data_IF_769513253030
#
_entry.id   IF_769513253030
#
_cell.length_a   1.000
_cell.length_b   1.000
_cell.length_c   1.000
_cell.angle_alpha   90.00
_cell.angle_beta   90.00
_cell.angle_gamma   90.00
#
_symmetry.space_group_name_H-M   'P 1'
#
loop_
_entity.id
_entity.type
_entity.pdbx_description
1 polymer ?
#
# COMPACT_ATOMS: atom_id res chain seq x y z
N UNK A 1 -66.37 -41.73 -16.77
CA UNK A 1 -66.81 -40.72 -17.45
C UNK A 1 -66.09 -39.76 -17.28
N UNK A 2 -65.56 -38.77 -17.45
CA UNK A 2 -64.35 -38.47 -18.41
C UNK A 2 -62.97 -37.97 -18.11
N UNK A 3 -62.07 -38.48 -18.88
CA UNK A 3 -60.31 -38.47 -19.08
C UNK A 3 -60.33 -36.90 -20.35
N UNK A 4 -59.35 -36.02 -19.56
CA UNK A 4 -58.33 -35.87 -20.36
C UNK A 4 -57.39 -34.80 -20.01
N UNK A 5 -56.06 -34.92 -19.60
CA UNK A 5 -54.88 -34.14 -19.89
C UNK A 5 -54.97 -33.07 -20.48
N UNK A 6 -54.02 -31.89 -20.53
CA UNK A 6 -53.05 -31.24 -20.88
C UNK A 6 -52.35 -30.16 -20.22
N UNK A 7 -51.02 -30.33 -20.19
CA UNK A 7 -49.56 -29.57 -20.84
C UNK A 7 -49.11 -28.49 -19.61
N UNK A 8 -47.98 -28.25 -19.41
CA UNK A 8 -47.20 -27.50 -18.79
C UNK A 8 -47.05 -25.82 -18.70
N UNK A 9 -47.05 -25.05 -17.79
CA UNK A 9 -46.29 -23.67 -17.99
C UNK A 9 -46.04 -23.07 -16.62
N UNK A 10 -44.26 -23.06 -16.17
CA UNK A 10 -43.86 -21.98 -16.53
C UNK A 10 -43.15 -21.20 -15.08
N UNK A 11 -42.21 -21.34 -13.98
CA UNK A 11 -42.07 -20.18 -13.57
C UNK A 11 -42.10 -19.54 -12.81
N UNK A 12 -42.32 -19.54 -11.66
CA UNK A 12 -42.26 -18.35 -10.78
C UNK A 12 -40.66 -18.21 -9.66
N UNK A 13 -39.73 -17.87 -10.86
CA UNK A 13 -38.12 -17.85 -10.32
C UNK A 13 -38.38 -16.63 -9.55
N UNK A 14 -38.21 -15.93 -8.28
CA UNK A 14 -37.74 -14.97 -7.47
C UNK A 14 -36.24 -15.33 -7.84
N UNK A 15 -35.28 -15.48 -8.99
CA UNK A 15 -34.14 -14.60 -9.22
C UNK A 15 -34.21 -13.11 -9.22
N UNK A 16 -32.64 -12.81 -8.94
CA UNK A 16 -32.13 -11.62 -9.38
C UNK A 16 -32.40 -10.52 -8.51
N UNK A 17 -31.59 -10.28 -7.49
CA UNK A 17 -31.43 -8.86 -6.66
C UNK A 17 -30.44 -8.19 -7.76
N UNK A 18 -30.47 -7.79 -8.66
CA UNK A 18 -29.71 -7.18 -9.50
C UNK A 18 -28.28 -6.89 -9.66
N UNK A 19 -27.57 -7.51 -10.62
CA UNK A 19 -26.50 -7.21 -11.18
C UNK A 19 -26.21 -5.86 -11.65
N UNK A 20 -25.94 -4.77 -11.00
CA UNK A 20 -25.91 -3.43 -11.95
C UNK A 20 -24.27 -3.48 -12.41
N UNK A 21 -24.51 -3.26 -13.77
CA UNK A 21 -22.99 -3.28 -14.53
C UNK A 21 -23.36 -2.11 -15.28
N UNK A 22 -23.22 -1.11 -14.67
CA UNK A 22 -22.32 0.42 -14.68
C UNK A 22 -21.35 0.38 -16.41
N UNK A 23 -21.80 0.50 -17.52
CA UNK A 23 -21.20 0.60 -18.79
C UNK A 23 -21.74 2.33 -18.43
N UNK A 24 -20.28 3.05 -18.62
CA UNK A 24 -20.67 4.45 -19.11
C UNK A 24 -19.74 4.52 -20.21
N UNK A 25 -20.08 4.37 -21.54
CA UNK A 25 -19.48 4.98 -22.65
C UNK A 25 -19.35 6.77 -22.77
N UNK A 26 -18.24 6.97 -22.09
CA UNK A 26 -18.34 8.92 -22.11
C UNK A 26 -17.29 9.03 -22.58
N UNK A 27 -16.77 9.57 -23.92
CA UNK A 27 -16.33 10.51 -24.46
C UNK A 27 -15.98 11.74 -23.40
N UNK A 28 -15.01 11.32 -22.79
CA UNK A 28 -14.25 12.65 -22.23
C UNK A 28 -13.63 13.50 -23.00
N UNK A 29 -13.93 14.70 -23.65
CA UNK A 29 -13.92 15.98 -23.86
C UNK A 29 -13.87 16.50 -22.53
N UNK A 30 -13.33 17.63 -22.50
CA UNK A 30 -12.78 18.30 -21.79
C UNK A 30 -14.48 18.50 -20.30
N UNK A 31 -14.37 18.44 -18.91
CA UNK A 31 -14.73 19.38 -18.04
C UNK A 31 -13.89 18.50 -16.87
N UNK A 32 -13.35 18.96 -15.87
CA UNK A 32 -13.11 18.38 -14.71
C UNK A 32 -14.24 17.81 -13.87
N UNK A 33 -13.51 16.51 -13.26
CA UNK A 33 -13.88 15.84 -12.05
C UNK A 33 -12.73 15.08 -11.05
N UNK A 34 -12.23 16.14 -9.84
CA UNK A 34 -11.30 15.94 -8.98
C UNK A 34 -11.40 14.13 -8.45
N UNK A 35 -10.59 13.58 -8.51
CA UNK A 35 -10.33 12.03 -8.44
C UNK A 35 -10.11 12.20 -6.30
N UNK A 36 -10.86 12.36 -5.90
CA UNK A 36 -10.34 12.35 -4.48
C UNK A 36 -9.99 11.02 -3.54
N UNK A 37 -10.25 9.91 -4.46
CA UNK A 37 -9.84 8.56 -3.26
C UNK A 37 -8.50 8.06 -3.67
N UNK A 38 -7.73 8.87 -4.84
CA UNK A 38 -5.61 8.53 -4.66
C UNK A 38 -5.50 9.61 -4.32
N UNK A 39 -5.78 10.85 -3.93
CA UNK A 39 -5.45 11.97 -3.41
C UNK A 39 -5.22 11.89 -1.98
N UNK A 40 -6.28 11.07 -1.69
CA UNK A 40 -6.51 10.74 0.21
C UNK A 40 -5.13 10.07 0.39
N UNK A 41 -4.56 9.14 0.03
CA UNK A 41 -3.71 7.96 -0.29
C UNK A 41 -2.48 8.08 -0.10
N UNK A 42 -2.32 9.24 -0.92
CA UNK A 42 -0.73 10.03 -1.03
C UNK A 42 -0.53 11.04 0.49
N UNK A 43 -1.43 11.80 0.74
CA UNK A 43 -2.05 12.70 1.86
C UNK A 43 -1.55 12.11 3.01
N UNK A 44 -2.19 10.81 3.34
CA UNK A 44 -1.65 9.99 4.43
C UNK A 44 -0.51 9.44 4.59
N UNK A 45 -0.04 9.18 3.24
CA UNK A 45 1.42 8.35 3.37
C UNK A 45 2.54 9.51 3.45
N UNK A 46 2.30 10.94 3.14
CA UNK A 46 3.14 11.78 2.85
C UNK A 46 3.76 12.55 4.17
N UNK A 47 2.43 12.25 5.14
CA UNK A 47 2.74 12.87 6.88
C UNK A 47 2.83 11.97 7.10
N UNK A 48 2.68 10.63 7.07
CA UNK A 48 2.95 9.16 7.99
C UNK A 48 4.43 9.22 8.09
N UNK A 49 5.07 9.26 6.67
CA UNK A 49 6.73 8.93 6.37
C UNK A 49 7.43 10.26 7.02
N UNK A 50 6.82 11.13 7.40
CA UNK A 50 7.65 12.79 8.01
C UNK A 50 7.97 12.37 9.65
N UNK A 51 7.60 11.00 10.12
CA UNK A 51 7.63 11.22 11.55
C UNK A 51 7.64 9.38 11.73
N UNK A 52 8.14 8.78 10.95
CA UNK A 52 8.46 7.39 11.30
C UNK A 52 9.48 6.61 10.61
N UNK A 53 10.75 6.35 11.64
CA UNK A 53 11.16 5.59 11.10
C UNK A 53 11.07 4.09 10.65
N UNK A 54 12.08 3.68 9.55
CA UNK A 54 12.02 2.46 8.44
C UNK A 54 12.48 1.48 8.98
N UNK A 55 12.59 0.63 8.96
CA UNK A 55 13.99 -1.02 8.64
C UNK A 55 13.67 -1.37 7.59
N UNK A 56 14.25 -1.10 5.76
CA UNK A 56 14.39 -0.94 4.92
C UNK A 56 15.16 -2.34 4.58
N UNK A 57 14.87 -3.19 3.79
CA UNK A 57 15.72 -4.47 2.92
C UNK A 57 15.84 -4.08 1.64
N UNK A 58 16.57 -3.73 1.14
CA UNK A 58 17.18 -3.70 -0.08
C UNK A 58 17.79 -5.12 -0.53
N UNK A 59 17.68 -5.89 -1.76
CA UNK A 59 18.42 -6.90 -2.55
C UNK A 59 18.74 -5.74 -4.00
N UNK A 60 19.91 -6.37 -4.04
CA UNK A 60 20.46 -6.20 -5.26
C UNK A 60 19.79 -7.09 -6.19
N UNK A 61 19.87 -7.22 -7.83
CA UNK A 61 19.38 -8.21 -8.80
C UNK A 61 20.76 -8.74 -9.17
N UNK A 62 20.53 -9.74 -9.62
CA UNK A 62 21.84 -10.63 -10.54
C UNK A 62 22.18 -9.97 -11.52
N UNK A 63 23.63 -9.75 -12.28
CA UNK A 63 23.62 -9.42 -13.50
C UNK A 63 24.07 -7.74 -13.85
N UNK A 64 23.76 -7.20 -12.31
CA UNK A 64 23.90 -5.92 -12.21
C UNK A 64 22.47 -4.69 -12.61
N UNK A 65 21.92 -5.74 -12.29
CA UNK A 65 20.36 -5.44 -12.97
C UNK A 65 19.65 -3.99 -11.28
N UNK A 66 20.05 -3.58 -11.39
CA UNK A 66 20.09 -2.75 -9.90
C UNK A 66 19.70 -3.53 -8.41
N UNK A 67 18.65 -2.59 -7.64
CA UNK A 67 18.23 -2.88 -6.47
C UNK A 67 16.68 -3.20 -6.57
N UNK A 68 15.93 -3.64 -5.74
CA UNK A 68 14.88 -3.69 -5.25
C UNK A 68 14.74 -3.80 -3.79
N UNK A 69 13.18 -3.29 -3.08
CA UNK A 69 12.78 -3.40 -2.04
C UNK A 69 12.22 -4.75 -1.17
N UNK A 70 13.15 -5.66 -0.94
CA UNK A 70 12.28 -7.10 -0.59
C UNK A 70 11.01 -6.58 0.42
N UNK A 71 11.64 -5.95 1.35
CA UNK A 71 10.57 -5.35 2.57
C UNK A 71 10.83 -4.21 3.21
N UNK A 72 10.22 -3.67 3.73
CA UNK A 72 9.95 -2.40 4.43
C UNK A 72 8.78 -2.37 5.70
N UNK A 73 9.26 -1.72 6.74
CA UNK A 73 8.13 -1.97 7.64
C UNK A 73 8.59 -0.68 8.56
N UNK A 74 7.47 -0.05 9.74
CA UNK A 74 8.26 0.78 10.54
C UNK A 74 8.87 0.71 11.63
N UNK A 75 9.68 1.49 11.82
CA UNK A 75 10.99 1.26 13.30
C UNK A 75 10.92 1.95 14.12
N UNK A 76 11.83 2.13 14.98
CA UNK A 76 12.35 2.87 15.94
C UNK A 76 13.63 3.95 15.36
N UNK A 77 14.21 2.81 14.31
CA UNK A 77 15.55 3.75 14.25
C UNK A 77 15.39 3.48 12.41
N UNK A 78 15.72 4.40 11.59
CA UNK A 78 15.95 4.04 10.32
C UNK A 78 17.63 3.05 10.09
N UNK A 79 17.07 1.68 9.50
CA UNK A 79 17.91 0.84 9.22
C UNK A 79 17.91 0.75 7.71
N UNK A 80 19.04 0.53 6.72
CA UNK A 80 18.71 -0.03 5.87
C UNK A 80 20.23 -1.29 5.08
N UNK A 81 19.48 -2.29 5.18
CA UNK A 81 19.93 -3.57 4.91
C UNK A 81 20.50 -4.05 3.37
N UNK A 82 21.24 -3.64 2.94
CA UNK A 82 21.50 -4.35 1.61
C UNK A 82 21.81 -5.46 1.84
N UNK A 83 21.08 -6.56 0.63
CA UNK A 83 21.65 -7.55 0.23
C UNK A 83 22.10 -8.04 -0.69
N UNK A 84 23.02 -8.47 -1.21
CA UNK A 84 24.13 -8.86 -2.07
C UNK A 84 23.14 -10.11 -3.06
N UNK A 85 23.92 -10.41 -3.82
CA UNK A 85 23.47 -11.95 -4.53
C UNK A 85 24.00 -12.74 -4.32
N UNK A 86 25.03 -12.83 -3.61
CA UNK A 86 25.78 -13.98 -2.57
C UNK A 86 25.46 -14.32 -1.59
N UNK A 87 23.92 -13.53 -1.11
CA UNK A 87 23.31 -13.79 0.40
C UNK A 87 24.31 -13.28 1.22
N UNK A 88 25.22 -11.93 1.19
CA UNK A 88 25.16 -11.28 2.46
C UNK A 88 25.04 -10.15 2.63
N UNK A 89 24.83 -9.32 4.05
CA UNK A 89 24.00 -8.75 4.16
C UNK A 89 24.71 -7.50 4.66
N UNK A 90 24.54 -6.23 4.26
CA UNK A 90 25.28 -5.56 5.17
C UNK A 90 24.68 -4.16 5.15
N UNK A 91 24.27 -3.59 6.47
CA UNK A 91 23.96 -2.63 6.87
C UNK A 91 24.55 -1.32 6.44
N UNK A 92 23.80 -0.46 6.12
CA UNK A 92 24.35 1.11 5.20
C UNK A 92 24.62 1.71 6.24
N UNK A 93 26.16 2.56 6.20
CA UNK A 93 26.16 3.92 7.64
C UNK A 93 25.42 5.24 7.14
N UNK A 94 25.37 5.99 7.91
CA UNK A 94 24.11 7.12 7.66
C UNK A 94 24.92 8.50 6.96
N UNK A 95 26.67 7.98 6.68
CA UNK A 95 27.34 8.66 5.79
C UNK A 95 27.13 7.76 4.24
N UNK A 96 26.96 6.64 3.67
CA UNK A 96 27.04 6.43 2.66
C UNK A 96 25.69 6.68 2.22
N UNK A 97 24.81 6.59 3.09
CA UNK A 97 23.33 6.99 2.92
C UNK A 97 22.69 8.35 2.58
N UNK A 98 23.59 9.05 2.99
CA UNK A 98 23.66 10.93 2.79
C UNK A 98 24.39 10.91 1.64
N UNK A 99 25.10 9.81 1.47
CA UNK A 99 26.04 10.51 -0.09
C UNK A 99 25.95 9.67 -1.16
N UNK A 100 24.59 8.76 -1.19
CA UNK A 100 23.73 8.15 -2.51
C UNK A 100 22.41 8.82 -2.02
N UNK A 101 22.41 9.51 -1.76
CA UNK A 101 21.06 10.60 -1.73
C UNK A 101 21.40 11.90 -2.34
N UNK A 102 22.37 12.42 -2.11
CA UNK A 102 22.97 13.48 -2.52
C UNK A 102 23.36 13.66 -3.64
N UNK A 103 24.04 12.20 -4.35
CA UNK A 103 24.59 11.78 -5.61
C UNK A 103 22.57 11.73 -6.54
N UNK A 104 22.16 10.87 -5.83
CA UNK A 104 20.76 11.08 -6.38
C UNK A 104 19.73 12.44 -6.60
N UNK A 105 19.78 13.25 -5.72
CA UNK A 105 19.38 14.81 -5.78
C UNK A 105 19.89 15.32 -6.97
N UNK A 106 21.01 15.56 -6.92
CA UNK A 106 22.00 15.96 -8.08
C UNK A 106 21.67 15.82 -9.87
N UNK A 107 21.65 14.27 -9.72
CA UNK A 107 20.17 13.63 -10.49
C UNK A 107 19.16 14.23 -11.08
N UNK A 108 18.22 14.33 -9.87
CA UNK A 108 16.81 14.85 -9.89
C UNK A 108 16.70 16.47 -9.98
N UNK A 109 17.56 17.14 -9.58
CA UNK A 109 17.91 18.27 -9.76
C UNK A 109 18.46 18.84 -11.67
N UNK A 110 18.85 18.08 -11.72
CA UNK A 110 19.24 17.77 -13.17
C UNK A 110 18.66 17.48 -14.33
N UNK A 111 17.59 16.49 -13.56
CA UNK A 111 16.64 15.93 -14.46
C UNK A 111 16.63 14.77 -15.48
N UNK A 112 17.81 13.68 -14.68
CA UNK A 112 18.98 12.78 -15.04
C UNK A 112 18.11 12.07 -14.38
N UNK A 113 17.51 11.83 -13.40
CA UNK A 113 16.96 11.01 -12.32
C UNK A 113 16.11 10.10 -13.29
N UNK A 114 16.37 8.54 -12.85
CA UNK A 114 15.05 7.50 -13.49
C UNK A 114 14.13 8.00 -12.34
N UNK A 115 14.04 8.40 -11.50
CA UNK A 115 12.72 8.73 -10.42
C UNK A 115 11.76 9.67 -10.81
N UNK A 116 12.31 10.81 -11.42
CA UNK A 116 11.34 11.92 -12.09
C UNK A 116 11.14 12.45 -13.22
N UNK A 117 12.06 11.14 -14.34
CA UNK A 117 12.14 11.68 -15.65
C UNK A 117 12.00 9.92 -16.31
N UNK A 118 10.49 9.96 -16.91
CA UNK A 118 9.93 8.87 -17.86
C UNK A 118 11.05 8.54 -19.25
N UNK A 119 11.81 9.32 -19.53
CA UNK A 119 12.88 8.91 -20.81
C UNK A 119 14.11 8.19 -20.17
N UNK A 120 14.28 8.48 -18.87
CA UNK A 120 15.79 7.53 -18.06
C UNK A 120 15.07 6.65 -17.52
N UNK A 121 14.00 5.80 -17.30
CA UNK A 121 13.61 5.26 -16.60
C UNK A 121 13.54 4.11 -17.03
N UNK A 122 14.46 3.55 -18.27
CA UNK A 122 14.72 2.71 -19.25
C UNK A 122 15.51 1.74 -18.71
N UNK A 123 16.79 2.15 -17.73
CA UNK A 123 17.61 1.52 -16.78
C UNK A 123 17.06 0.89 -15.26
N UNK A 124 17.67 -0.36 -14.79
CA UNK A 124 17.91 -0.83 -13.68
C UNK A 124 17.95 0.58 -12.96
N UNK A 125 17.25 0.69 -11.73
CA UNK A 125 17.15 2.20 -10.41
C UNK A 125 18.77 1.60 -9.89
N UNK A 126 18.82 3.18 -9.72
CA UNK A 126 20.38 3.07 -8.18
C UNK A 126 20.14 3.02 -6.86
N UNK A 127 20.95 2.28 -6.53
CA UNK A 127 20.39 2.10 -4.68
C UNK A 127 20.02 3.52 -4.00
N UNK A 128 20.62 4.66 -4.36
CA UNK A 128 20.05 5.63 -3.93
C UNK A 128 18.88 6.03 -4.69
N UNK A 129 18.36 5.77 -5.88
CA UNK A 129 16.74 5.71 -6.47
C UNK A 129 16.15 5.05 -5.68
N UNK A 130 16.08 3.71 -5.41
CA UNK A 130 15.47 2.54 -4.91
C UNK A 130 15.44 3.55 -3.09
N UNK A 131 16.19 3.80 -3.01
CA UNK A 131 16.27 4.30 -1.23
C UNK A 131 15.33 5.11 -0.93
N UNK A 132 15.29 6.55 -1.58
CA UNK A 132 14.63 7.36 -2.20
C UNK A 132 13.00 7.20 -2.92
N UNK A 133 12.73 6.01 -3.32
CA UNK A 133 11.36 5.60 -3.67
C UNK A 133 10.79 4.75 -2.50
N UNK A 134 11.72 4.30 -1.07
CA UNK A 134 11.34 3.63 -0.35
C UNK A 134 10.49 4.81 0.55
N UNK A 135 9.71 4.22 1.93
CA UNK A 135 9.19 5.11 2.30
C UNK A 135 10.36 5.84 3.56
N UNK A 136 11.54 5.07 3.99
CA UNK A 136 12.66 5.93 4.20
C UNK A 136 12.79 7.33 3.58
N UNK A 137 12.83 6.69 2.06
CA UNK A 137 13.31 8.43 1.58
C UNK A 137 12.58 9.36 1.68
N UNK A 138 10.64 9.11 2.18
CA UNK A 138 10.94 10.52 2.66
C UNK A 138 11.51 11.09 3.51
N UNK A 139 12.18 10.21 4.34
CA UNK A 139 12.65 10.98 5.25
C UNK A 139 13.69 11.53 5.53
N UNK A 140 14.55 10.76 4.38
CA UNK A 140 15.94 11.22 4.17
C UNK A 140 15.96 12.41 2.92
N UNK A 141 15.27 12.44 2.37
CA UNK A 141 14.83 13.29 0.90
C UNK A 141 13.82 14.31 1.45
N UNK A 142 13.42 14.51 2.74
CA UNK A 142 12.54 15.83 3.23
C UNK A 142 12.57 17.30 2.40
N UNK A 143 14.02 17.41 2.11
CA UNK A 143 14.12 18.55 1.06
C UNK A 143 13.69 18.33 -0.36
N UNK A 144 13.74 17.19 -0.84
CA UNK A 144 13.83 16.48 -2.15
C UNK A 144 12.02 16.58 -2.30
N UNK A 145 11.49 16.43 -1.30
CA UNK A 145 9.88 15.35 -1.05
C UNK A 145 9.33 16.51 -2.40
N UNK A 146 9.17 18.11 -2.15
CA UNK A 146 8.37 18.73 -2.87
C UNK A 146 8.48 18.21 -4.30
N UNK A 147 9.88 17.96 -5.16
CA UNK A 147 9.83 17.61 -6.69
C UNK A 147 9.37 16.38 -6.67
N UNK A 148 9.45 15.26 -5.91
CA UNK A 148 9.24 13.89 -6.01
C UNK A 148 8.23 13.78 -5.66
N UNK A 149 7.39 13.79 -5.07
CA UNK A 149 5.88 13.55 -4.38
C UNK A 149 4.78 14.03 -4.83
N UNK A 150 4.90 15.16 -6.10
CA UNK A 150 4.32 15.55 -7.02
C UNK A 150 4.43 15.18 -8.09
N UNK A 151 5.59 14.52 -8.28
CA UNK A 151 5.45 13.55 -9.49
C UNK A 151 5.09 12.71 -9.87
N UNK A 152 3.75 12.50 -11.25
CA UNK A 152 3.40 11.27 -11.52
C UNK A 152 4.52 10.24 -11.69
N UNK A 153 5.52 10.53 -12.13
CA UNK A 153 6.39 9.10 -12.78
C UNK A 153 7.41 8.74 -11.35
N UNK A 154 7.32 9.44 -10.51
CA UNK A 154 8.05 8.84 -9.58
C UNK A 154 6.64 8.16 -8.50
N UNK A 155 5.95 8.50 -8.52
CA UNK A 155 4.68 7.65 -7.94
C UNK A 155 4.30 6.32 -8.66
N UNK A 156 4.84 5.96 -9.90
CA UNK A 156 4.51 5.16 -10.73
C UNK A 156 5.69 3.73 -10.54
N UNK A 157 6.95 4.59 -10.43
CA UNK A 157 8.22 4.14 -10.30
C UNK A 157 8.48 3.51 -8.86
N UNK A 158 7.87 4.21 -7.91
CA UNK A 158 8.07 3.96 -6.49
C UNK A 158 7.35 2.27 -6.29
N UNK A 159 6.24 1.95 -6.83
CA UNK A 159 5.45 0.66 -7.02
C UNK A 159 6.33 -0.42 -7.74
N UNK A 160 6.84 0.04 -9.14
CA UNK A 160 7.68 -1.03 -9.45
C UNK A 160 8.90 -1.33 -8.88
N UNK A 161 9.80 -0.51 -8.06
CA UNK A 161 11.11 -1.23 -7.20
C UNK A 161 10.90 -1.90 -5.63
N UNK A 162 9.75 -2.10 -6.22
CA UNK A 162 9.68 -3.24 -5.08
C UNK A 162 9.28 -4.64 -5.68
N UNK A 163 9.88 -5.91 -4.57
CA UNK A 163 10.40 -6.87 -5.22
C UNK A 163 8.74 -7.54 -5.81
N UNK A 164 7.76 -7.45 -5.17
CA UNK A 164 6.16 -7.57 -5.54
C UNK A 164 5.38 -6.43 -5.62
N UNK A 165 4.08 -6.43 -5.72
CA UNK A 165 2.95 -5.39 -5.37
C UNK A 165 2.62 -5.97 -3.80
N UNK A 166 2.71 -6.92 -3.62
CA UNK A 166 2.59 -7.12 -1.89
C UNK A 166 3.05 -6.81 -1.17
N UNK A 167 4.12 -6.99 -1.63
CA UNK A 167 5.05 -5.82 -0.69
C UNK A 167 4.60 -4.59 -0.41
N UNK A 168 5.00 -3.72 -1.54
CA UNK A 168 4.46 -2.74 -1.60
C UNK A 168 3.11 -2.48 -0.96
N UNK A 169 1.97 -3.45 -1.02
CA UNK A 169 0.99 -2.83 -0.14
C UNK A 169 1.28 -3.16 1.14
N UNK A 170 1.62 -4.10 1.73
CA UNK A 170 2.14 -4.91 3.04
C UNK A 170 2.71 -3.26 3.39
N UNK A 171 3.68 -2.93 3.01
CA UNK A 171 4.74 -1.68 3.54
C UNK A 171 4.19 -0.48 3.91
N UNK A 172 2.94 -0.15 2.93
CA UNK A 172 1.69 1.08 3.23
C UNK A 172 0.81 0.68 3.82
N UNK A 173 0.56 -0.42 4.35
CA UNK A 173 -0.48 -0.69 5.60
C UNK A 173 0.03 -0.52 6.63
N UNK A 174 1.47 -1.19 7.07
CA UNK A 174 2.48 -1.08 8.23
C UNK A 174 2.49 0.47 8.39
N UNK A 175 2.74 1.31 7.52
CA UNK A 175 3.21 2.67 8.20
C UNK A 175 1.79 3.22 8.38
N UNK A 176 0.66 3.47 7.71
CA UNK A 176 -0.97 3.36 7.81
C UNK A 176 -0.71 3.03 9.60
N UNK A 177 -0.86 2.03 9.86
CA UNK A 177 -1.07 1.17 10.79
C UNK A 177 -0.24 1.93 12.10
N UNK A 178 0.86 2.22 11.84
CA UNK A 178 1.71 3.08 12.32
C UNK A 178 1.57 4.00 13.16
N UNK A 179 1.39 5.01 11.82
CA UNK A 179 0.57 6.86 12.12
C UNK A 179 -0.66 6.10 12.73
N UNK A 180 -1.43 5.47 12.35
CA UNK A 180 -3.02 5.82 13.20
C UNK A 180 -2.51 5.26 14.50
N UNK A 181 -1.63 4.23 15.06
CA UNK A 181 -1.34 4.05 16.73
C UNK A 181 -1.00 5.16 17.19
N UNK A 182 -0.01 6.04 16.72
CA UNK A 182 1.15 7.23 16.98
C UNK A 182 -0.31 8.49 17.29
N UNK A 183 -1.25 8.16 16.32
CA UNK A 183 -2.64 9.17 17.15
C UNK A 183 -3.56 8.77 17.83
N UNK A 184 -3.20 7.38 18.50
CA UNK A 184 -4.02 6.69 19.81
C UNK A 184 -4.50 7.02 20.89
N UNK A 185 -2.91 8.07 21.35
CA UNK A 185 -2.81 9.01 22.46
C UNK A 185 -4.77 9.40 23.26
N UNK A 186 -5.65 8.42 22.69
CA UNK A 186 -7.01 9.03 24.04
C UNK A 186 -7.77 8.17 22.94
N UNK A 187 -8.68 7.79 24.07
CA UNK A 187 -10.01 6.89 23.92
C UNK A 187 -10.21 5.72 24.34
N UNK A 188 -9.71 5.16 24.89
CA UNK A 188 -10.66 3.69 25.23
C UNK A 188 -11.69 2.90 24.16
N UNK A 189 -11.02 2.36 23.38
CA UNK A 189 -12.35 1.43 23.00
C UNK A 189 -11.63 0.07 22.48
N UNK A 190 -11.45 -0.72 23.69
CA UNK A 190 -11.34 -2.24 23.89
C UNK A 190 -12.70 -3.37 23.33
N UNK A 191 -12.70 -2.90 21.72
CA UNK A 191 -13.15 -4.06 21.01
C UNK A 191 -12.80 -5.60 20.80
N UNK A 192 -13.24 -6.71 21.94
CA UNK A 192 -12.81 -7.24 21.89
C UNK A 192 -13.74 -8.12 21.20
N UNK A 193 -12.98 -8.77 19.95
CA UNK A 193 -13.59 -10.40 19.23
C UNK A 193 -12.93 -11.42 19.75
N UNK A 194 -12.77 -11.48 20.92
CA UNK A 194 -13.26 -13.09 21.69
C UNK A 194 -13.81 -12.89 22.57
N UNK A 195 -15.25 -14.32 22.87
CA UNK A 195 -15.13 -14.75 23.48
C UNK A 195 -16.88 -14.48 24.21
N UNK A 196 -18.06 -14.86 23.85
CA UNK A 196 -18.78 -15.55 24.75
C UNK A 196 -19.46 -16.74 24.08
N UNK A 197 -19.00 -18.14 24.45
CA UNK A 197 -19.07 -19.11 23.77
C UNK A 197 -19.81 -19.33 25.54
N UNK A 198 -21.40 -20.02 25.70
CA UNK A 198 -21.73 -20.87 26.80
C UNK A 198 -22.05 -20.56 28.18
N UNK A 199 -23.16 -20.31 28.50
CA UNK A 199 -24.04 -20.28 29.55
C UNK A 199 -25.12 -21.47 29.18
N UNK A 200 -24.99 -23.21 29.76
CA UNK A 200 -26.02 -23.22 29.87
C UNK A 200 -26.59 -23.26 31.40
N UNK A 201 -27.85 -22.75 31.70
CA UNK A 201 -28.64 -23.58 33.09
C UNK A 201 -29.95 -23.82 33.49
N UNK A 202 -30.39 -24.44 33.84
CA UNK A 202 -31.39 -25.44 33.69
C UNK A 202 -32.62 -24.43 34.50
N UNK A 203 -33.80 -24.82 34.06
CA UNK A 203 -34.97 -25.52 35.32
C UNK A 203 -35.43 -24.59 36.06
N UNK A 204 -36.78 -24.32 35.32
CA UNK A 204 -37.92 -23.72 36.68
C UNK A 204 -39.06 -23.97 35.67
N UNK A 205 -39.79 -24.96 36.20
CA UNK A 205 -41.03 -25.35 36.14
C UNK A 205 -42.16 -24.42 36.13
N UNK A 206 -43.51 -23.97 35.70
CA UNK A 206 -44.83 -23.83 36.44
C UNK A 206 -45.71 -23.65 35.65
N UNK A 207 -46.76 -24.71 35.73
CA UNK A 207 -48.04 -24.51 35.40
C UNK A 207 -49.10 -23.80 35.64
N UNK A 208 -49.66 -23.50 35.04
CA UNK A 208 -51.24 -22.26 35.38
C UNK A 208 -51.23 -22.01 33.48
N UNK A 209 -52.93 -22.42 32.80
CA UNK A 209 -53.92 -22.39 33.44
C UNK A 209 -54.77 -21.95 32.11
N UNK A 210 -55.78 -22.49 31.83
CA UNK A 210 -56.83 -21.77 30.59
C UNK A 210 -56.74 -22.64 29.51
#
# INVERSE_FOLDING_TARGET
MKKKSHIKKISDYAMVGGLGALLVTGLVGCQEKTNDQQQTQQGAFSNASKKQDAFVVIEELPNNGGYTIVDEFPANKTTIVLRKPDGTERILTQNEIDQLVKQEAQRIDNGTSPLTNPEVSSGSMGLGGVLLSSIAGAMIGSWIGNKLFNNQNYQNQRKTQYKSPQTYSRSQSSFKKAASSANKTSSTKRSGFFGSKSSSTKSSSSFFGG
#
